data_IF_667733530138
#
_entry.id   IF_667733530138
#
_cell.length_a   1.000
_cell.length_b   1.000
_cell.length_c   1.000
_cell.angle_alpha   90.00
_cell.angle_beta   90.00
_cell.angle_gamma   90.00
#
_symmetry.space_group_name_H-M   'P 1'
#
loop_
_entity.id
_entity.type
_entity.pdbx_description
1 polymer ?
#
# COMPACT_ATOMS: atom_id res chain seq x y z
N UNK A 1 -18.42 35.90 -2.61
CA UNK A 1 -17.52 34.98 -3.60
C UNK A 1 -16.02 34.64 -3.24
N UNK A 2 -15.75 36.11 -2.08
CA UNK A 2 -14.10 35.94 -2.05
C UNK A 2 -14.08 34.92 -0.68
N UNK A 3 -15.17 35.00 0.39
CA UNK A 3 -15.55 34.07 1.41
C UNK A 3 -15.52 32.54 0.92
N UNK A 4 -15.96 32.20 0.02
CA UNK A 4 -16.24 30.76 -0.66
C UNK A 4 -14.69 30.13 -1.03
N UNK A 5 -14.34 30.89 -1.36
CA UNK A 5 -12.51 31.04 -1.88
C UNK A 5 -11.71 30.44 -1.07
N UNK A 6 -11.66 31.56 -0.13
CA UNK A 6 -10.97 31.55 1.05
C UNK A 6 -11.53 30.31 2.21
N UNK A 7 -12.79 29.75 2.04
CA UNK A 7 -13.03 28.59 2.58
C UNK A 7 -12.53 26.91 2.50
N UNK A 8 -12.71 27.27 1.18
CA UNK A 8 -11.97 26.10 0.42
C UNK A 8 -10.49 26.31 0.12
N UNK A 9 -9.67 27.04 0.29
CA UNK A 9 -8.28 27.28 0.55
C UNK A 9 -7.82 26.73 1.80
N UNK A 10 -8.78 27.45 2.77
CA UNK A 10 -8.18 26.93 4.19
C UNK A 10 -8.56 24.95 3.98
N UNK A 11 -9.91 24.67 4.03
CA UNK A 11 -9.48 23.23 4.01
C UNK A 11 -9.58 22.21 2.95
N UNK A 12 -8.43 23.12 2.01
CA UNK A 12 -7.29 22.50 0.77
C UNK A 12 -6.15 22.06 2.28
N UNK A 13 -5.39 23.08 2.56
CA UNK A 13 -4.76 23.43 3.24
C UNK A 13 -4.45 22.45 4.78
N UNK A 14 -5.68 23.12 5.40
CA UNK A 14 -5.55 21.48 6.59
C UNK A 14 -5.84 19.70 5.97
N UNK A 15 -5.99 19.34 4.62
CA UNK A 15 -6.13 18.28 3.89
C UNK A 15 -4.64 18.07 4.20
N UNK A 16 -3.71 18.97 3.27
CA UNK A 16 -2.25 18.27 3.14
C UNK A 16 -1.53 18.63 4.27
N UNK A 17 -1.98 19.58 5.17
CA UNK A 17 -0.94 19.14 6.59
C UNK A 17 -1.79 18.32 7.42
N UNK A 18 -2.97 17.39 7.38
CA UNK A 18 -2.88 16.35 8.05
C UNK A 18 -2.65 15.38 7.27
N UNK A 19 -2.75 15.11 5.92
CA UNK A 19 -2.10 14.08 5.58
C UNK A 19 -0.46 13.86 5.37
N UNK A 20 0.43 15.24 5.37
CA UNK A 20 1.89 15.28 5.27
C UNK A 20 1.86 15.21 6.87
N UNK A 21 1.80 15.27 7.89
CA UNK A 21 1.37 14.78 9.14
C UNK A 21 1.38 13.65 9.50
N UNK A 22 0.14 12.84 8.87
CA UNK A 22 -0.05 11.24 9.31
C UNK A 22 1.04 10.40 8.34
N UNK A 23 1.72 10.74 7.49
CA UNK A 23 3.01 10.28 6.94
C UNK A 23 4.17 10.47 7.03
N UNK A 24 4.22 11.44 7.73
CA UNK A 24 5.35 11.49 8.65
C UNK A 24 5.47 10.98 10.06
N UNK A 25 4.43 10.92 10.40
CA UNK A 25 4.35 9.55 12.04
C UNK A 25 4.43 8.29 11.32
N UNK A 26 4.15 7.64 10.50
CA UNK A 26 3.97 6.59 10.01
C UNK A 26 5.36 6.52 9.52
N UNK A 27 6.43 7.21 8.88
CA UNK A 27 8.00 6.94 8.99
C UNK A 27 8.64 6.99 10.21
N UNK A 28 8.61 8.03 10.82
CA UNK A 28 8.92 7.78 12.28
C UNK A 28 8.27 6.53 12.74
N UNK A 29 7.31 6.26 13.18
CA UNK A 29 6.65 4.71 13.46
C UNK A 29 7.53 3.52 12.96
N UNK A 30 7.63 3.28 11.65
CA UNK A 30 8.46 2.09 10.77
C UNK A 30 10.08 2.22 10.83
N UNK A 31 10.82 3.54 11.43
CA UNK A 31 11.71 3.48 11.97
C UNK A 31 12.06 3.36 13.35
N UNK A 32 11.22 3.52 13.89
CA UNK A 32 11.20 3.35 15.60
C UNK A 32 10.36 2.14 15.71
N UNK A 33 10.12 1.35 14.68
CA UNK A 33 9.59 -0.14 15.05
C UNK A 33 10.89 -1.45 15.47
N UNK A 34 10.39 -1.90 16.32
CA UNK A 34 10.93 -3.17 16.71
C UNK A 34 10.48 -4.17 16.18
N UNK A 35 10.49 -5.01 15.30
CA UNK A 35 9.93 -6.22 14.61
C UNK A 35 9.70 -7.31 15.60
N UNK A 36 8.72 -8.36 15.84
CA UNK A 36 8.80 -9.62 16.54
C UNK A 36 9.80 -10.18 16.40
N UNK A 37 10.06 -10.25 17.94
CA UNK A 37 11.19 -11.65 18.15
C UNK A 37 10.64 -12.98 18.30
N UNK A 38 11.63 -14.13 17.94
CA UNK A 38 11.17 -15.26 17.78
C UNK A 38 10.26 -15.63 19.34
N UNK A 39 10.65 -15.07 20.27
CA UNK A 39 10.18 -15.45 21.54
C UNK A 39 8.52 -14.71 21.42
N UNK A 40 8.59 -13.82 21.08
CA UNK A 40 7.13 -13.38 21.23
C UNK A 40 6.40 -13.94 20.24
N UNK A 41 6.73 -13.93 19.18
CA UNK A 41 5.83 -15.19 18.09
C UNK A 41 5.71 -16.25 18.45
N UNK A 42 6.66 -17.07 19.21
CA UNK A 42 6.46 -18.20 20.46
C UNK A 42 5.27 -18.30 20.77
N UNK A 43 4.93 -16.84 21.90
CA UNK A 43 4.00 -16.80 22.80
C UNK A 43 2.63 -16.57 22.06
N UNK A 44 2.73 -16.09 20.60
CA UNK A 44 0.93 -16.35 20.11
C UNK A 44 0.63 -17.47 19.08
N UNK A 45 -0.43 -17.25 18.71
CA UNK A 45 -1.77 -18.35 18.16
C UNK A 45 -0.79 -18.93 17.12
N UNK A 46 -0.41 -19.72 16.86
CA UNK A 46 0.01 -20.60 15.27
C UNK A 46 -0.96 -21.77 14.93
N UNK A 47 -2.22 -21.79 15.64
CA UNK A 47 -3.00 -22.91 15.14
C UNK A 47 -3.59 -22.89 13.91
N UNK A 48 -3.11 -24.02 12.75
CA UNK A 48 -3.17 -24.10 11.80
C UNK A 48 -5.18 -23.40 11.46
N UNK A 49 -5.77 -24.00 12.16
CA UNK A 49 -7.50 -23.21 11.50
C UNK A 49 -7.27 -21.81 12.11
N UNK A 50 -6.76 -21.41 13.12
CA UNK A 50 -6.76 -19.24 13.42
C UNK A 50 -5.85 -18.74 12.28
N UNK A 51 -4.87 -19.13 11.81
CA UNK A 51 -3.69 -18.70 10.46
C UNK A 51 -4.22 -18.83 9.17
N UNK A 52 -5.13 -20.12 9.04
CA UNK A 52 -6.02 -20.23 7.86
C UNK A 52 -7.40 -19.43 7.94
N UNK A 53 -8.14 -19.08 9.01
CA UNK A 53 -9.24 -18.42 9.05
C UNK A 53 -8.98 -16.71 9.10
N UNK A 54 -7.72 -16.38 9.18
CA UNK A 54 -6.93 -15.51 8.77
C UNK A 54 -6.98 -14.79 7.57
N UNK A 55 -6.29 -16.09 6.89
CA UNK A 55 -6.13 -15.68 5.29
C UNK A 55 -7.23 -16.15 4.15
N UNK A 56 -8.24 -16.89 4.62
CA UNK A 56 -9.36 -16.48 4.17
C UNK A 56 -10.19 -15.65 4.23
N UNK A 57 -10.48 -14.99 5.77
CA UNK A 57 -11.00 -13.37 6.23
C UNK A 57 -10.44 -12.62 5.19
N UNK A 58 -9.09 -12.03 4.81
CA UNK A 58 -8.10 -11.52 4.43
C UNK A 58 -8.78 -11.23 2.96
N UNK A 59 -8.79 -12.42 2.40
CA UNK A 59 -8.78 -12.80 0.66
C UNK A 59 -10.60 -12.30 0.61
N UNK A 60 -11.36 -12.60 0.98
CA UNK A 60 -12.75 -12.01 1.24
C UNK A 60 -13.31 -11.05 1.58
N UNK A 61 -12.90 -10.18 2.66
CA UNK A 61 -12.86 -9.05 3.22
C UNK A 61 -12.39 -7.49 1.93
N UNK A 62 -13.61 -6.88 2.12
CA UNK A 62 -13.53 -5.65 1.32
C UNK A 62 -12.41 -4.79 2.11
N UNK A 63 -11.44 -4.39 1.54
CA UNK A 63 -10.30 -3.45 1.69
C UNK A 63 -10.66 -2.39 2.76
N UNK A 64 -11.45 -1.66 2.45
CA UNK A 64 -12.25 -1.21 3.65
C UNK A 64 -12.05 -1.31 4.93
N UNK A 65 -12.56 -2.94 5.25
CA UNK A 65 -12.68 -3.50 6.59
C UNK A 65 -11.19 -4.34 7.28
N UNK A 66 -9.96 -4.01 6.37
CA UNK A 66 -8.71 -4.51 6.49
C UNK A 66 -8.13 -4.12 7.72
N UNK A 67 -8.43 -2.60 7.85
CA UNK A 67 -7.60 -2.30 9.07
C UNK A 67 -7.98 -2.52 10.41
N UNK A 68 -9.91 -2.71 10.34
CA UNK A 68 -10.00 -2.69 11.85
C UNK A 68 -9.69 -4.91 12.04
N UNK A 69 -9.85 -5.60 11.07
CA UNK A 69 -9.59 -7.03 10.97
C UNK A 69 -8.28 -7.04 11.64
N UNK A 70 -6.90 -6.67 10.51
CA UNK A 70 -5.58 -6.96 10.88
C UNK A 70 -5.21 -6.18 12.13
N UNK A 71 -5.62 -5.02 12.66
CA UNK A 71 -5.77 -4.56 13.82
C UNK A 71 -6.06 -5.57 15.31
N UNK A 72 -6.79 -6.09 15.05
CA UNK A 72 -8.09 -7.10 15.98
C UNK A 72 -7.11 -8.42 15.82
N UNK A 73 -6.28 -8.72 14.72
CA UNK A 73 -5.68 -10.20 14.89
C UNK A 73 -4.16 -10.58 14.85
N UNK A 74 -3.39 -9.56 13.92
CA UNK A 74 -2.00 -9.30 14.35
C UNK A 74 -1.25 -9.03 15.84
N UNK A 75 -2.37 -8.95 16.72
CA UNK A 75 -1.64 -8.97 18.21
C UNK A 75 -1.52 -10.46 18.67
N UNK A 76 -2.57 -11.38 18.15
CA UNK A 76 -3.13 -12.80 18.71
C UNK A 76 -2.30 -14.13 18.02
N UNK A 77 -2.61 -13.75 16.35
CA UNK A 77 -2.27 -14.65 15.78
C UNK A 77 -0.62 -14.11 15.25
N UNK A 78 0.03 -15.54 14.80
CA UNK A 78 1.54 -15.96 14.55
C UNK A 78 0.92 -15.86 13.03
N UNK A 79 1.32 -14.55 12.26
CA UNK A 79 1.22 -14.86 10.54
C UNK A 79 2.68 -14.81 9.63
N UNK A 80 4.00 -14.83 10.78
CA UNK A 80 4.97 -15.30 10.24
C UNK A 80 4.81 -16.00 8.77
N UNK A 81 4.83 -17.25 9.02
CA UNK A 81 4.68 -18.42 8.22
C UNK A 81 3.62 -17.89 7.13
N UNK A 82 2.83 -16.62 7.12
CA UNK A 82 1.92 -16.28 6.11
C UNK A 82 2.64 -15.30 5.19
N UNK A 83 3.23 -14.55 5.60
CA UNK A 83 4.16 -12.71 5.32
C UNK A 83 4.04 -12.98 3.76
N UNK A 84 4.28 -13.96 2.82
CA UNK A 84 4.66 -14.08 1.73
C UNK A 84 2.70 -14.41 0.74
N UNK A 85 2.25 -15.36 1.18
CA UNK A 85 1.05 -15.14 0.87
C UNK A 85 -0.29 -14.18 1.15
N UNK A 86 0.45 -13.48 2.12
CA UNK A 86 -0.61 -12.10 2.67
C UNK A 86 -0.01 -11.09 1.89
N UNK A 87 1.34 -10.55 1.23
CA UNK A 87 2.05 -9.78 0.31
C UNK A 87 0.87 -9.96 -0.84
N UNK A 88 1.19 -11.31 -1.67
CA UNK A 88 0.60 -11.74 -2.79
C UNK A 88 -1.06 -11.12 -2.70
N UNK A 89 -1.41 -11.68 -1.67
CA UNK A 89 -3.11 -11.10 -1.79
C UNK A 89 -3.31 -9.58 -1.79
N UNK A 90 -2.31 -8.62 -0.92
CA UNK A 90 -2.47 -7.73 -0.79
C UNK A 90 -2.44 -6.67 -2.31
N UNK A 91 -1.38 -7.23 -3.14
CA UNK A 91 -1.39 -7.00 -4.33
C UNK A 91 -1.89 -6.89 -5.39
N UNK A 92 -2.90 -8.12 -5.23
CA UNK A 92 -3.91 -8.44 -5.86
C UNK A 92 -5.16 -8.08 -6.04
N UNK A 93 -5.31 -8.24 -4.86
CA UNK A 93 -6.69 -6.99 -4.17
C UNK A 93 -7.54 -6.37 -5.50
N UNK A 94 -8.42 -6.71 -5.70
CA UNK A 94 -9.33 -5.53 -6.28
C UNK A 94 -9.71 -4.58 -5.71
N UNK A 95 -8.88 -3.19 -4.94
CA UNK A 95 -8.65 -1.98 -3.98
C UNK A 95 -9.27 -1.02 -5.00
N UNK A 96 -10.82 -0.39 -4.21
CA UNK A 96 -11.20 0.89 -4.82
C UNK A 96 -9.72 1.82 -4.53
N UNK A 97 -9.92 3.16 -5.17
CA UNK A 97 -9.46 4.30 -4.98
C UNK A 97 -9.91 5.47 -3.72
N UNK A 98 -11.06 5.00 -2.74
CA UNK A 98 -11.22 5.40 -1.79
C UNK A 98 -11.34 4.19 -0.81
N UNK A 99 -10.57 3.00 -0.58
CA UNK A 99 -9.36 1.99 -0.02
C UNK A 99 -8.09 2.18 0.29
N UNK A 100 -7.43 2.88 -0.45
CA UNK A 100 -6.14 3.36 -0.58
C UNK A 100 -5.48 3.29 0.83
N UNK A 101 -6.15 4.36 1.46
CA UNK A 101 -5.33 4.87 2.45
C UNK A 101 -5.52 3.57 4.00
N UNK A 102 -6.96 3.06 3.67
CA UNK A 102 -7.12 1.76 5.19
C UNK A 102 -6.02 0.65 4.10
N UNK A 103 -5.59 0.35 3.01
CA UNK A 103 -4.56 -0.42 2.82
C UNK A 103 -3.35 0.24 3.47
N UNK A 104 -2.93 1.28 3.03
CA UNK A 104 -1.34 1.79 3.82
C UNK A 104 -1.43 1.58 5.27
N UNK A 105 -2.35 1.75 5.54
CA UNK A 105 -2.22 1.52 7.58
C UNK A 105 -2.14 0.68 7.44
N UNK A 106 -2.51 -0.66 6.71
CA UNK A 106 -2.84 -2.10 7.31
C UNK A 106 -1.28 -2.63 6.98
N UNK A 107 -0.79 -1.58 5.83
CA UNK A 107 0.92 -2.19 5.19
C UNK A 107 1.97 -2.05 6.07
N UNK A 108 1.56 -0.54 6.73
CA UNK A 108 2.38 0.51 7.74
C UNK A 108 2.62 -0.61 9.07
N UNK A 109 1.24 -1.04 9.36
CA UNK A 109 0.96 -1.72 10.30
C UNK A 109 2.00 -3.02 10.26
N UNK A 110 1.81 -4.14 9.01
CA UNK A 110 2.45 -5.29 9.14
C UNK A 110 3.90 -5.14 9.02
N UNK A 111 4.37 -4.10 8.41
CA UNK A 111 6.19 -3.68 8.17
C UNK A 111 6.82 -3.54 9.54
N UNK A 112 5.62 -2.51 10.30
CA UNK A 112 6.73 -2.73 12.09
C UNK A 112 6.38 -4.15 12.24
N UNK A 113 5.61 -5.04 12.54
CA UNK A 113 5.40 -6.21 12.91
C UNK A 113 6.74 -7.74 12.22
N UNK A 114 6.86 -7.25 11.09
CA UNK A 114 7.17 -8.26 10.25
C UNK A 114 7.97 -7.67 9.35
N UNK A 115 9.71 -7.97 9.67
CA UNK A 115 10.57 -7.29 8.93
C UNK A 115 10.94 -7.49 7.25
N UNK A 116 10.22 -8.91 7.04
CA UNK A 116 10.49 -9.02 5.65
C UNK A 116 9.15 -8.38 4.53
N UNK A 117 7.77 -8.09 5.39
CA UNK A 117 6.76 -7.43 4.71
C UNK A 117 6.94 -6.88 3.76
N UNK A 118 8.02 -5.15 4.01
CA UNK A 118 7.63 -4.92 3.21
C UNK A 118 8.29 -4.66 1.79
N UNK A 119 9.45 -5.63 2.11
CA UNK A 119 10.44 -6.11 0.67
C UNK A 119 9.69 -7.09 0.08
N UNK A 120 8.85 -8.34 0.06
CA UNK A 120 8.15 -8.79 -0.26
C UNK A 120 6.88 -8.41 -0.95
N UNK A 121 7.05 -7.54 -0.56
CA UNK A 121 5.43 -6.27 -1.11
C UNK A 121 5.91 -5.73 -2.35
N UNK A 122 7.19 -5.58 -2.20
CA UNK A 122 7.81 -4.83 -3.12
C UNK A 122 8.08 -5.77 -4.36
N UNK A 123 8.25 -6.93 -4.32
CA UNK A 123 8.79 -8.00 -4.89
C UNK A 123 7.54 -8.21 -6.00
N UNK A 124 6.42 -8.39 -5.54
CA UNK A 124 4.35 -8.75 -6.16
C UNK A 124 4.72 -7.43 -7.03
N UNK A 125 4.81 -6.29 -6.50
CA UNK A 125 4.24 -4.80 -7.44
C UNK A 125 5.58 -4.66 -8.71
N UNK A 126 6.71 -4.96 -8.69
CA UNK A 126 7.88 -4.95 -9.33
C UNK A 126 6.62 -6.19 -10.51
N UNK A 127 6.21 -7.26 -10.28
CA UNK A 127 5.64 -8.60 -11.20
C UNK A 127 4.56 -7.62 -11.94
N UNK A 128 3.84 -6.84 -11.03
CA UNK A 128 2.31 -6.36 -11.87
C UNK A 128 2.14 -4.81 -12.31
N UNK A 129 3.76 -4.15 -12.21
CA UNK A 129 3.30 -2.91 -12.58
C UNK A 129 4.46 -2.94 -13.65
N UNK A 130 3.88 -2.47 -14.72
CA UNK A 130 4.81 -2.22 -16.55
C UNK A 130 6.11 -1.26 -15.89
N UNK A 131 7.32 -2.08 -16.59
CA UNK A 131 8.43 -1.26 -16.46
C UNK A 131 9.17 -1.13 -17.81
N UNK A 132 8.72 -2.29 -18.71
CA UNK A 132 9.30 -2.28 -20.03
C UNK A 132 8.84 -1.65 -21.36
N UNK A 133 9.21 -1.20 -22.37
CA UNK A 133 8.55 -1.06 -23.19
C UNK A 133 7.82 -1.24 -23.67
N UNK A 134 8.06 -2.81 -23.72
CA UNK A 134 7.28 -4.20 -24.14
C UNK A 134 6.06 -4.16 -23.26
N UNK A 135 5.67 -3.93 -22.39
CA UNK A 135 4.83 -4.26 -21.36
C UNK A 135 3.76 -3.90 -22.20
N UNK A 136 2.10 -4.42 -21.56
CA UNK A 136 1.08 -3.93 -22.21
C UNK A 136 0.36 -3.70 -20.86
N UNK A 137 -0.48 -2.63 -21.18
CA UNK A 137 -1.38 -2.34 -19.79
C UNK A 137 -2.79 -3.45 -20.05
N UNK A 138 -2.37 -4.24 -19.42
CA UNK A 138 -3.63 -5.49 -19.31
C UNK A 138 -4.77 -4.33 -18.73
N UNK A 139 -4.50 -3.71 -17.48
CA UNK A 139 -5.98 -3.64 -17.18
C UNK A 139 -5.58 -1.86 -15.88
N UNK A 140 -6.14 -0.31 -17.30
CA UNK A 140 -5.82 0.68 -16.80
C UNK A 140 -6.56 1.11 -15.31
N UNK A 141 -7.49 0.74 -15.52
CA UNK A 141 -8.30 1.16 -14.15
C UNK A 141 -7.35 0.79 -12.63
N UNK A 142 -7.43 -0.99 -12.47
CA UNK A 142 -6.47 -1.45 -11.58
C UNK A 142 -5.07 -0.21 -11.32
N UNK A 143 -4.31 -0.60 -12.60
CA UNK A 143 -2.77 0.03 -12.58
C UNK A 143 -2.85 1.31 -12.02
N UNK A 144 -4.28 2.11 -12.40
CA UNK A 144 -4.57 3.80 -11.80
C UNK A 144 -4.57 3.69 -10.28
N UNK A 145 -4.86 2.51 -9.78
CA UNK A 145 -4.86 2.83 -8.01
C UNK A 145 -3.78 1.69 -7.59
N UNK A 146 -2.89 0.95 -8.23
CA UNK A 146 -1.85 0.09 -7.45
C UNK A 146 -0.49 1.31 -7.72
N UNK A 147 -0.38 2.33 -8.94
CA UNK A 147 0.74 3.45 -8.77
C UNK A 147 -0.20 4.00 -8.07
N UNK A 148 -0.91 4.54 -7.37
CA UNK A 148 -1.34 5.30 -6.45
C UNK A 148 -0.87 4.44 -4.97
N UNK A 149 -1.46 3.30 -4.91
CA UNK A 149 -0.71 2.81 -3.99
C UNK A 149 0.52 2.31 -3.67
N UNK A 150 1.37 2.25 -4.60
CA UNK A 150 3.01 2.07 -4.72
C UNK A 150 3.43 3.79 -3.82
N UNK A 151 2.52 4.72 -4.71
CA UNK A 151 3.42 6.35 -4.03
C UNK A 151 2.92 6.68 -2.85
N UNK A 152 1.52 6.26 -2.23
CA UNK A 152 1.11 6.24 -0.82
C UNK A 152 2.14 5.54 -0.05
N UNK A 153 2.47 3.99 -0.30
CA UNK A 153 3.68 3.36 0.40
C UNK A 153 4.73 3.84 0.56
N UNK A 154 5.47 4.50 -0.48
CA UNK A 154 6.55 5.67 -0.47
C UNK A 154 6.35 6.75 0.57
N UNK A 155 5.32 7.06 0.41
CA UNK A 155 5.47 8.60 1.22
C UNK A 155 5.54 8.26 2.73
N UNK A 156 4.62 6.82 2.72
CA UNK A 156 4.71 6.29 4.24
C UNK A 156 5.22 5.65 4.71
N UNK A 157 6.40 5.67 4.45
CA UNK A 157 8.07 5.10 4.21
C UNK A 157 8.03 3.43 4.19
N UNK A 158 7.03 2.82 4.04
CA UNK A 158 7.01 1.33 4.08
C UNK A 158 8.10 0.69 2.89
N UNK A 159 8.19 1.41 1.74
CA UNK A 159 9.05 1.44 0.22
C UNK A 159 10.12 2.69 0.95
N UNK A 160 11.55 2.38 0.67
CA UNK A 160 12.68 3.16 0.49
C UNK A 160 12.43 3.31 -1.34
N UNK A 161 13.92 3.20 -1.14
CA UNK A 161 14.77 3.75 -2.17
C UNK A 161 14.23 2.95 -3.81
N UNK A 162 14.02 1.84 -3.17
CA UNK A 162 13.63 0.78 -4.37
C UNK A 162 12.21 0.67 -4.55
N UNK A 163 11.56 1.27 -3.81
CA UNK A 163 9.69 1.55 -4.34
C UNK A 163 9.73 3.04 -4.85
N UNK A 164 10.71 4.08 -4.97
CA UNK A 164 10.83 5.01 -5.58
C UNK A 164 11.25 4.73 -7.03
N UNK A 165 12.58 3.88 -6.75
CA UNK A 165 12.60 3.66 -8.46
C UNK A 165 11.89 2.65 -9.07
N UNK A 166 11.01 1.82 -8.97
CA UNK A 166 9.55 1.65 -9.29
C UNK A 166 8.90 2.02 -9.82
N UNK A 167 8.46 3.05 -8.90
CA UNK A 167 7.08 4.10 -9.28
C UNK A 167 7.85 4.96 -10.38
N UNK A 168 9.46 5.48 -10.48
CA UNK A 168 9.98 5.84 -11.81
C UNK A 168 9.60 5.58 -13.34
N UNK A 169 10.09 4.09 -12.73
CA UNK A 169 9.93 3.15 -13.46
C UNK A 169 8.48 2.89 -14.43
N UNK A 170 7.28 3.25 -14.07
CA UNK A 170 6.17 2.80 -14.34
C UNK A 170 5.54 4.07 -14.51
N UNK A 171 6.25 5.17 -14.48
CA UNK A 171 6.02 6.54 -14.42
C UNK A 171 6.40 6.93 -16.18
N UNK A 172 8.18 6.58 -15.88
CA UNK A 172 8.77 6.57 -17.34
C UNK A 172 8.22 5.55 -18.65
N UNK A 173 7.52 4.16 -17.79
CA UNK A 173 6.56 3.60 -19.14
C UNK A 173 5.60 4.56 -19.75
N UNK A 174 4.85 4.86 -19.03
CA UNK A 174 3.49 5.53 -19.25
C UNK A 174 3.97 6.48 -20.19
N UNK A 175 4.80 7.30 -19.91
CA UNK A 175 5.44 8.71 -20.80
C UNK A 175 6.20 8.16 -22.22
N UNK A 176 6.56 7.31 -22.13
CA UNK A 176 7.28 6.34 -23.58
C UNK A 176 6.13 6.11 -24.40
N UNK A 177 5.49 5.25 -23.64
CA UNK A 177 4.29 4.28 -24.62
C UNK A 177 2.63 5.15 -24.70
N UNK A 178 2.73 6.39 -24.20
CA UNK A 178 1.58 7.53 -24.48
C UNK A 178 1.83 8.72 -25.24
N UNK A 179 2.34 8.45 -26.52
CA UNK A 179 2.62 9.45 -27.26
C UNK A 179 1.79 9.93 -27.96
N UNK A 180 0.88 9.49 -28.47
CA UNK A 180 -0.51 10.53 -29.08
C UNK A 180 -1.92 10.70 -28.85
N UNK A 181 -2.49 9.56 -28.32
CA UNK A 181 -3.84 9.79 -27.47
C UNK A 181 -3.94 9.73 -26.36
N UNK A 182 -2.99 10.29 -25.94
CA UNK A 182 -2.84 10.35 -23.89
C UNK A 182 -3.78 9.95 -23.25
N UNK A 183 -3.71 7.85 -23.44
CA UNK A 183 -5.26 7.34 -22.97
C UNK A 183 -5.01 7.15 -21.35
N UNK A 184 -3.41 7.57 -21.07
CA UNK A 184 -2.95 7.17 -19.90
C UNK A 184 -3.17 8.21 -18.74
N UNK A 185 -3.37 9.56 -19.34
CA UNK A 185 -3.49 10.68 -18.52
C UNK A 185 -4.49 10.60 -17.12
N UNK A 186 -5.04 9.79 -16.94
CA UNK A 186 -6.25 9.19 -15.57
C UNK A 186 -5.27 8.64 -14.68
N UNK A 187 -4.01 7.53 -15.11
CA UNK A 187 -2.88 7.33 -14.29
C UNK A 187 -1.85 7.94 -14.16
N UNK A 188 -1.55 8.88 -14.62
CA UNK A 188 -0.51 9.87 -14.57
C UNK A 188 -1.11 10.87 -13.35
N UNK A 189 -2.56 11.72 -13.03
CA UNK A 189 -3.05 12.11 -12.12
C UNK A 189 -2.91 11.52 -10.94
N UNK A 190 -3.10 10.05 -10.87
CA UNK A 190 -2.76 9.26 -9.46
C UNK A 190 -1.57 9.64 -8.76
N UNK A 191 -0.30 10.03 -9.70
CA UNK A 191 0.86 9.99 -9.05
C UNK A 191 1.42 11.48 -8.86
N UNK A 192 0.38 12.58 -9.47
CA UNK A 192 0.61 14.08 -9.02
C UNK A 192 -0.29 14.33 -7.84
#
# INVERSE_FOLDING_TARGET
MGDVMEERLRTYIKEVENRTKCQLDDRKKLKDAIPLSEEQLRKMDSALKRTTAFMKKLKILDAYNWHRFCKMWIKWVNLSKFVEEMTTTIAEAKIKYSEVQSVVTVCVHLSCYYSEFSSLLLVEFRKLLPSKRSDKIQNPSKLRVDIRLLAELCLHGVFGKEGVQLLGSAVSFLTLTDRTEHINIPIFIAVL
#
